data_IF_965647405168
#
_entry.id   IF_965647405168
#
_cell.length_a   1.000
_cell.length_b   1.000
_cell.length_c   1.000
_cell.angle_alpha   90.00
_cell.angle_beta   90.00
_cell.angle_gamma   90.00
#
_symmetry.space_group_name_H-M   'P 1'
#
loop_
_entity.id
_entity.type
_entity.pdbx_description
1 polymer ?
#
# COMPACT_ATOMS: atom_id res chain seq x y z
N UNK A 1 -22.44 -3.94 3.63
CA UNK A 1 -22.59 -4.37 2.29
C UNK A 1 -21.81 -5.30 1.46
N UNK A 2 -21.70 -6.80 1.09
CA UNK A 2 -20.70 -7.43 0.04
C UNK A 2 -20.43 -6.50 -1.14
N UNK A 3 -19.07 -6.02 -1.68
CA UNK A 3 -18.16 -5.34 -2.31
C UNK A 3 -17.86 -6.40 -3.23
N UNK A 4 -19.07 -6.05 -4.81
CA UNK A 4 -18.41 -6.93 -5.61
C UNK A 4 -16.59 -6.75 -5.97
N UNK A 5 -16.87 -8.13 -6.51
CA UNK A 5 -15.31 -8.28 -6.57
C UNK A 5 -14.20 -7.35 -7.98
N UNK A 6 -14.91 -6.68 -8.11
CA UNK A 6 -14.24 -5.70 -9.46
C UNK A 6 -14.16 -4.36 -8.55
N UNK A 7 -14.75 -4.21 -7.90
CA UNK A 7 -14.86 -3.40 -6.94
C UNK A 7 -13.61 -3.23 -6.21
N UNK A 8 -13.63 -4.30 -5.52
CA UNK A 8 -12.22 -4.96 -4.50
C UNK A 8 -11.08 -5.10 -5.56
N UNK A 9 -10.60 -5.75 -6.17
CA UNK A 9 -9.85 -5.52 -7.47
C UNK A 9 -9.28 -4.05 -7.49
N UNK A 10 -10.07 -3.11 -8.30
CA UNK A 10 -10.06 -1.61 -8.52
C UNK A 10 -9.44 -1.03 -7.26
N UNK A 11 -9.97 -1.22 -6.04
CA UNK A 11 -10.00 -0.53 -4.76
C UNK A 11 -8.02 -0.88 -4.39
N UNK A 12 -7.78 -2.27 -4.30
CA UNK A 12 -6.40 -2.92 -4.28
C UNK A 12 -5.27 -2.45 -5.52
N UNK A 13 -5.94 -2.26 -6.71
CA UNK A 13 -5.38 -1.67 -7.65
C UNK A 13 -4.90 -0.04 -7.46
N UNK A 14 -5.57 0.62 -7.63
CA UNK A 14 -5.84 1.90 -6.85
C UNK A 14 -4.90 2.46 -5.77
N UNK A 15 -4.90 1.22 -4.60
CA UNK A 15 -4.23 1.32 -3.20
C UNK A 15 -2.81 1.48 -3.95
N UNK A 16 -2.18 0.15 -4.35
CA UNK A 16 -1.13 -0.25 -4.92
C UNK A 16 -0.35 0.81 -5.83
N UNK A 17 -1.25 0.96 -6.98
CA UNK A 17 -0.85 2.22 -7.51
C UNK A 17 -0.26 3.70 -6.64
N UNK A 18 -0.93 4.01 -5.55
CA UNK A 18 -0.32 5.31 -4.91
C UNK A 18 -0.11 4.91 -4.15
N UNK A 19 0.39 3.94 -3.20
CA UNK A 19 1.51 3.25 -2.68
C UNK A 19 3.02 3.66 -3.32
N UNK A 20 3.51 2.76 -4.10
CA UNK A 20 3.64 3.11 -5.58
C UNK A 20 4.57 3.96 -5.47
N UNK A 21 3.58 5.25 -6.32
CA UNK A 21 3.80 6.23 -6.46
C UNK A 21 4.81 7.15 -5.67
N UNK A 22 3.95 7.04 -4.69
CA UNK A 22 4.48 8.03 -3.30
C UNK A 22 6.29 7.38 -2.64
N UNK A 23 6.09 5.99 -2.60
CA UNK A 23 7.18 5.91 -1.84
C UNK A 23 8.34 5.73 -3.23
N UNK A 24 8.20 5.65 -4.80
CA UNK A 24 9.32 5.92 -5.67
C UNK A 24 9.86 7.24 -5.86
N UNK A 25 8.45 8.06 -5.93
CA UNK A 25 8.63 9.58 -5.57
C UNK A 25 9.23 9.95 -4.84
N UNK A 26 8.84 9.81 -3.56
CA UNK A 26 9.63 10.50 -2.75
C UNK A 26 10.69 9.77 -2.27
N UNK A 27 11.25 8.73 -2.69
CA UNK A 27 12.60 8.10 -2.08
C UNK A 27 13.66 8.67 -3.37
N UNK A 28 13.08 9.02 -5.07
CA UNK A 28 14.07 10.04 -5.86
C UNK A 28 14.14 11.14 -5.06
N UNK A 29 12.76 12.35 -4.39
CA UNK A 29 12.95 13.24 -4.42
C UNK A 29 13.84 13.69 -3.02
N UNK A 30 13.76 12.72 -2.52
CA UNK A 30 14.47 12.95 -0.78
C UNK A 30 16.11 12.31 -1.28
N UNK A 31 16.33 11.62 -2.06
CA UNK A 31 18.20 11.12 -2.40
C UNK A 31 18.42 12.28 -3.63
N UNK A 32 17.48 13.56 -3.81
CA UNK A 32 18.09 14.67 -4.59
C UNK A 32 17.99 15.96 -3.97
N UNK A 33 17.42 15.83 -2.72
CA UNK A 33 17.06 17.11 -2.07
C UNK A 33 17.97 16.98 -0.92
N UNK A 34 18.20 15.58 -0.11
CA UNK A 34 19.65 15.20 0.85
C UNK A 34 21.06 15.82 0.71
N UNK A 35 21.46 16.38 -0.25
CA UNK A 35 22.58 16.77 -0.35
C UNK A 35 23.69 15.67 -0.36
N UNK A 36 24.04 14.80 -0.19
CA UNK A 36 24.36 13.37 0.10
C UNK A 36 24.24 12.84 1.91
N UNK A 37 23.24 13.69 2.36
CA UNK A 37 23.12 13.29 3.72
C UNK A 37 22.32 11.96 3.90
N UNK A 38 22.53 10.65 3.79
CA UNK A 38 22.00 9.24 3.68
C UNK A 38 20.53 9.56 4.56
N UNK A 39 21.02 9.98 6.00
CA UNK A 39 20.07 9.96 6.95
C UNK A 39 18.58 10.47 6.71
N UNK A 40 18.82 12.18 6.31
CA UNK A 40 17.77 12.97 6.05
C UNK A 40 17.42 12.14 4.29
N UNK A 41 17.73 11.62 3.76
CA UNK A 41 17.19 10.63 2.63
C UNK A 41 16.26 9.78 3.12
N UNK A 42 16.78 8.78 3.89
CA UNK A 42 15.67 7.56 4.83
C UNK A 42 14.73 8.51 5.34
N UNK A 43 14.29 9.47 5.99
CA UNK A 43 13.44 9.68 6.78
C UNK A 43 12.65 10.68 6.02
N UNK A 44 12.74 11.48 4.52
CA UNK A 44 12.40 12.18 3.77
C UNK A 44 11.60 10.91 2.59
N UNK A 45 12.02 9.37 2.69
CA UNK A 45 11.38 8.30 1.92
C UNK A 45 10.28 7.82 3.21
N UNK A 46 10.68 7.86 4.42
CA UNK A 46 9.73 6.89 5.53
C UNK A 46 8.67 7.10 5.60
N UNK A 47 8.91 8.29 5.82
CA UNK A 47 7.82 9.74 6.31
C UNK A 47 6.89 9.74 5.48
N UNK A 48 6.47 9.96 3.97
CA UNK A 48 5.92 9.53 3.10
C UNK A 48 5.23 8.41 3.14
N UNK A 49 6.15 7.28 3.04
CA UNK A 49 5.75 5.88 2.81
C UNK A 49 4.54 5.49 4.28
N UNK A 50 5.02 5.68 5.21
CA UNK A 50 3.96 5.52 6.52
C UNK A 50 2.51 6.20 6.54
N UNK A 51 3.00 7.47 5.86
CA UNK A 51 1.70 8.72 6.22
C UNK A 51 0.54 8.13 4.92
N UNK A 52 1.18 7.76 3.66
CA UNK A 52 0.39 7.35 3.08
C UNK A 52 -0.56 5.78 2.67
N UNK A 53 0.31 4.82 3.66
CA UNK A 53 -0.68 3.57 4.13
C UNK A 53 -2.06 4.40 4.94
N UNK A 54 -1.13 5.10 5.85
CA UNK A 54 -2.78 5.52 6.45
C UNK A 54 -3.82 6.02 6.09
N UNK A 55 -3.58 7.02 5.14
CA UNK A 55 -4.68 7.76 4.52
C UNK A 55 -5.21 5.98 3.65
N UNK A 56 -4.24 5.64 2.51
CA UNK A 56 -5.29 3.94 1.96
C UNK A 56 -5.57 3.40 2.50
N UNK A 57 -5.69 2.96 4.00
CA UNK A 57 -5.87 1.96 4.71
C UNK A 57 -7.12 2.51 5.67
N UNK A 58 -7.33 3.75 5.72
CA UNK A 58 -8.21 4.74 6.53
C UNK A 58 -9.63 4.60 4.95
N UNK A 59 -9.26 4.79 3.43
CA UNK A 59 -10.37 5.41 2.73
C UNK A 59 -10.48 3.84 2.50
N UNK A 60 -9.79 2.91 1.79
CA UNK A 60 -9.70 1.82 1.07
C UNK A 60 -10.15 0.55 2.01
N UNK A 61 -9.65 -0.05 3.29
CA UNK A 61 -9.67 -0.58 3.88
C UNK A 61 -11.63 -1.23 4.42
N UNK A 62 -12.31 -0.65 4.18
CA UNK A 62 -13.67 -0.74 4.40
C UNK A 62 -14.33 -1.12 2.91
N UNK A 63 -13.27 -1.39 1.38
CA UNK A 63 -13.97 -2.08 0.43
C UNK A 63 -13.22 -2.94 -0.31
N UNK A 64 -11.40 -2.93 0.29
CA UNK A 64 -10.72 -4.01 -0.11
C UNK A 64 -10.32 -4.77 0.64
N UNK A 65 -10.06 -4.39 1.98
CA UNK A 65 -9.47 -4.62 3.17
C UNK A 65 -8.01 -4.53 3.20
N UNK A 66 -7.76 -3.37 2.10
CA UNK A 66 -6.66 -3.12 1.95
C UNK A 66 -4.97 -3.32 2.04
N UNK A 67 -4.58 -4.38 1.64
CA UNK A 67 -3.78 -5.19 1.49
C UNK A 67 -2.50 -4.69 1.34
N UNK A 68 -2.75 -4.14 -0.38
CA UNK A 68 -1.71 -3.75 -1.32
C UNK A 68 -0.46 -4.13 -1.04
N UNK A 69 -0.32 -5.53 -1.12
CA UNK A 69 0.60 -6.65 -1.34
C UNK A 69 0.24 -7.76 -1.22
N UNK A 70 0.58 -8.48 -1.88
CA UNK A 70 0.63 -10.28 -2.30
C UNK A 70 0.80 -10.85 -1.08
N UNK A 71 2.03 -10.36 -0.28
CA UNK A 71 3.09 -10.74 0.89
C UNK A 71 1.99 -10.77 2.03
N UNK A 72 1.59 -9.32 2.20
CA UNK A 72 -0.10 -9.42 3.32
C UNK A 72 -0.93 -10.20 2.64
N UNK A 73 -1.66 -10.42 1.93
CA UNK A 73 -2.90 -10.95 1.14
C UNK A 73 -2.85 -12.67 1.38
N UNK A 74 -0.77 -13.20 0.77
CA UNK A 74 -1.02 -14.64 1.63
C UNK A 74 -0.74 -14.79 2.91
N UNK A 75 -0.36 -13.70 4.16
CA UNK A 75 -0.27 -14.18 5.29
C UNK A 75 -2.10 -14.17 5.99
N UNK A 76 -2.25 -13.33 5.59
CA UNK A 76 -3.87 -13.41 5.70
C UNK A 76 -4.53 -14.92 5.14
N UNK A 77 -4.68 -15.41 4.10
CA UNK A 77 -4.70 -16.71 3.38
C UNK A 77 -4.63 -17.77 4.41
N UNK A 78 -2.79 -17.55 4.84
CA UNK A 78 -2.26 -18.76 5.99
C UNK A 78 -2.97 -18.62 6.86
N UNK A 79 -3.22 -17.63 7.58
CA UNK A 79 -4.14 -16.93 8.89
C UNK A 79 -5.82 -17.70 8.62
N UNK A 80 -6.15 -17.87 7.49
CA UNK A 80 -8.09 -18.26 7.23
C UNK A 80 -8.71 -16.88 7.39
N UNK A 81 -8.02 -16.00 7.46
CA UNK A 81 -8.79 -14.81 7.58
C UNK A 81 -9.47 -14.29 6.27
N UNK A 82 -9.06 -14.83 5.39
CA UNK A 82 -9.72 -14.27 3.93
C UNK A 82 -9.69 -15.79 3.02
N UNK A 83 -10.85 -15.92 1.91
CA UNK A 83 -11.07 -17.27 1.15
C UNK A 83 -10.04 -17.08 0.45
N UNK A 84 -9.71 -18.17 -0.55
CA UNK A 84 -9.16 -18.76 -1.57
C UNK A 84 -9.05 -18.32 -2.67
N UNK A 85 -10.68 -17.87 -3.32
CA UNK A 85 -11.39 -17.25 -3.89
C UNK A 85 -11.33 -15.48 -3.92
N UNK A 86 -10.70 -14.36 -2.68
CA UNK A 86 -10.82 -13.77 -2.34
C UNK A 86 -9.38 -13.16 -2.33
N UNK A 87 -7.96 -14.40 -2.62
CA UNK A 87 -6.93 -13.97 -2.12
C UNK A 87 -6.19 -13.62 -4.01
N UNK A 88 -7.12 -14.22 -5.04
CA UNK A 88 -6.97 -13.36 -6.14
C UNK A 88 -7.58 -12.54 -7.05
N UNK A 89 -7.94 -11.69 -5.62
CA UNK A 89 -7.97 -10.54 -5.55
C UNK A 89 -6.37 -9.37 -5.64
#
# INVERSE_FOLDING_TARGET
>A
MEQGLDRRLGAEFIGTAFLLATVVGSGIMAENLAGGNVAVALLGNTIPTGAILVVLITMLGPVSGAHFNPAVTFAFLLRKEIALQQSVA
#
